data_IF_519565430872
#
_entry.id   IF_519565430872
#
_cell.length_a   1.000
_cell.length_b   1.000
_cell.length_c   1.000
_cell.angle_alpha   90.00
_cell.angle_beta   90.00
_cell.angle_gamma   90.00
#
_symmetry.space_group_name_H-M   'P 1'
#
loop_
_entity.id
_entity.type
_entity.pdbx_description
1 polymer ?
#
# COMPACT_ATOMS: atom_id res chain seq x y z
N UNK A 1 57.23 -27.42 45.75
CA UNK A 1 55.58 -26.72 45.94
C UNK A 1 54.70 -27.48 44.74
N UNK A 2 53.21 -28.07 45.10
CA UNK A 2 52.42 -28.30 44.06
C UNK A 2 51.65 -27.60 43.32
N UNK A 3 51.25 -27.82 42.00
CA UNK A 3 50.16 -27.49 41.19
C UNK A 3 49.27 -28.27 41.66
N UNK A 4 47.97 -27.75 42.43
CA UNK A 4 46.79 -28.24 42.78
C UNK A 4 45.92 -29.20 40.79
N UNK A 5 45.32 -30.18 41.18
CA UNK A 5 44.52 -30.62 40.38
C UNK A 5 43.22 -29.98 41.00
N UNK A 6 42.22 -29.35 40.29
CA UNK A 6 40.81 -29.20 40.74
C UNK A 6 39.80 -29.42 39.67
N UNK A 7 39.10 -30.06 40.04
CA UNK A 7 37.65 -30.64 39.43
C UNK A 7 37.25 -30.94 37.96
N UNK A 8 37.79 -32.30 37.71
CA UNK A 8 37.69 -33.08 36.95
C UNK A 8 36.44 -33.95 37.31
N UNK A 9 35.83 -34.21 38.43
CA UNK A 9 34.38 -34.85 38.80
C UNK A 9 32.88 -33.60 38.59
N UNK A 10 32.82 -32.52 38.67
CA UNK A 10 32.34 -31.68 38.58
C UNK A 10 31.48 -31.13 37.05
N UNK A 11 32.35 -31.92 36.12
CA UNK A 11 31.33 -31.48 35.06
C UNK A 11 30.91 -33.34 34.21
N UNK A 12 30.91 -34.46 34.83
CA UNK A 12 30.28 -35.51 34.70
C UNK A 12 28.58 -35.77 34.63
N UNK A 13 28.40 -35.04 35.97
CA UNK A 13 27.38 -34.94 36.54
C UNK A 13 26.06 -34.11 36.15
N UNK A 14 26.76 -32.63 35.42
CA UNK A 14 25.69 -31.67 35.46
C UNK A 14 25.15 -32.28 34.16
N UNK A 15 25.70 -32.38 32.88
CA UNK A 15 25.60 -32.66 31.86
C UNK A 15 24.08 -33.63 31.74
N UNK A 16 24.16 -34.68 32.76
CA UNK A 16 22.54 -35.84 32.43
C UNK A 16 21.65 -35.14 32.97
N UNK A 17 22.13 -34.62 34.11
CA UNK A 17 20.96 -33.54 34.67
C UNK A 17 20.24 -32.38 33.66
N UNK A 18 20.93 -31.62 33.41
CA UNK A 18 20.14 -30.37 32.33
C UNK A 18 19.60 -31.20 31.36
N UNK A 19 19.87 -32.37 30.78
CA UNK A 19 19.18 -33.35 29.56
C UNK A 19 17.66 -33.70 30.50
N UNK A 20 18.07 -33.97 31.64
CA UNK A 20 16.51 -34.72 32.28
C UNK A 20 16.10 -33.91 33.03
N UNK A 21 16.12 -32.85 33.24
CA UNK A 21 15.98 -31.19 33.53
C UNK A 21 14.66 -31.05 32.77
N UNK A 22 15.10 -30.60 31.15
CA UNK A 22 15.07 -30.39 29.87
C UNK A 22 13.37 -31.53 29.16
N UNK A 23 14.00 -33.12 29.69
CA UNK A 23 13.20 -34.09 29.32
C UNK A 23 11.75 -33.63 30.28
N UNK A 24 11.73 -33.38 30.99
CA UNK A 24 11.07 -33.43 32.17
C UNK A 24 10.45 -32.36 31.78
N UNK A 25 10.83 -30.92 31.55
CA UNK A 25 10.22 -29.72 31.07
C UNK A 25 9.16 -29.90 29.81
N UNK A 26 9.93 -30.21 28.71
CA UNK A 26 9.24 -30.94 27.45
C UNK A 26 7.83 -31.74 27.81
N UNK A 27 8.21 -32.86 28.26
CA UNK A 27 6.83 -33.27 29.22
C UNK A 27 5.75 -33.00 29.92
N UNK A 28 6.24 -31.96 30.43
CA UNK A 28 5.08 -31.38 30.99
C UNK A 28 4.39 -30.26 30.18
N UNK A 29 5.04 -29.51 29.10
CA UNK A 29 4.38 -28.74 28.16
C UNK A 29 4.05 -29.67 27.12
N UNK A 30 4.08 -30.96 26.83
CA UNK A 30 3.91 -32.06 25.92
C UNK A 30 1.89 -32.33 26.49
N UNK A 31 1.91 -32.43 28.20
CA UNK A 31 1.24 -33.15 29.04
C UNK A 31 0.06 -31.79 29.36
N UNK A 32 -0.01 -31.11 30.08
CA UNK A 32 -0.50 -30.03 30.39
C UNK A 32 -0.90 -28.39 29.27
N UNK A 33 -0.09 -28.57 28.54
CA UNK A 33 -0.72 -27.85 27.29
C UNK A 33 -2.39 -28.12 26.71
N UNK A 34 -2.31 -29.70 26.41
CA UNK A 34 -3.57 -30.13 25.53
C UNK A 34 -4.97 -30.06 26.60
N UNK A 35 -4.37 -30.36 27.98
CA UNK A 35 -5.24 -30.37 28.85
C UNK A 35 -6.36 -29.01 28.83
N UNK A 36 -4.78 -27.90 29.41
CA UNK A 36 -5.60 -26.93 29.43
C UNK A 36 -6.58 -26.16 28.43
N UNK A 37 -6.04 -26.46 27.24
CA UNK A 37 -6.83 -26.02 25.63
C UNK A 37 -8.43 -27.22 26.07
N UNK A 38 -8.53 -28.23 26.74
CA UNK A 38 -9.79 -28.63 26.66
C UNK A 38 -10.79 -28.31 27.89
N UNK A 39 -9.84 -27.70 28.57
CA UNK A 39 -10.53 -26.73 29.36
C UNK A 39 -11.24 -25.35 28.82
N UNK A 40 -10.93 -25.17 28.16
CA UNK A 40 -11.09 -23.85 27.46
C UNK A 40 -12.02 -23.99 26.29
N UNK A 41 -12.39 -24.96 25.65
CA UNK A 41 -13.34 -25.43 24.37
C UNK A 41 -12.67 -25.34 23.05
N UNK A 42 -10.55 -24.99 23.23
CA UNK A 42 -10.51 -24.61 21.87
C UNK A 42 -9.84 -25.73 20.99
N UNK A 43 -10.29 -25.54 19.99
CA UNK A 43 -10.16 -26.01 18.98
C UNK A 43 -8.30 -26.39 18.23
N UNK A 44 -7.86 -27.42 18.25
CA UNK A 44 -5.70 -26.82 18.20
C UNK A 44 -5.72 -26.99 16.66
N UNK A 45 -6.59 -26.88 15.19
CA UNK A 45 -6.28 -26.29 14.13
C UNK A 45 -6.18 -24.76 14.04
N UNK A 46 -6.14 -23.94 15.10
CA UNK A 46 -6.11 -22.27 15.40
C UNK A 46 -4.57 -22.06 15.85
N UNK A 47 -3.58 -22.79 15.92
CA UNK A 47 -2.43 -22.53 16.77
C UNK A 47 -1.21 -21.35 15.94
N UNK A 48 -1.68 -21.43 14.74
CA UNK A 48 -0.65 -20.63 13.59
C UNK A 48 -1.17 -19.55 13.67
N UNK A 49 -1.91 -18.83 14.25
CA UNK A 49 -2.23 -17.41 13.67
C UNK A 49 -1.89 -16.42 15.50
N UNK A 50 -1.19 -16.86 16.07
CA UNK A 50 -1.07 -15.67 17.38
C UNK A 50 0.25 -15.48 17.70
N UNK A 51 1.01 -14.87 16.35
CA UNK A 51 1.73 -14.06 17.30
C UNK A 51 1.00 -12.70 17.28
N UNK A 52 0.27 -12.23 18.45
CA UNK A 52 -0.43 -11.04 18.58
C UNK A 52 1.08 -9.96 18.48
N UNK A 53 0.90 -8.99 17.92
CA UNK A 53 1.73 -7.58 18.00
C UNK A 53 0.67 -6.42 18.59
N UNK A 54 0.64 -6.01 19.80
CA UNK A 54 0.42 -5.42 20.11
C UNK A 54 0.90 -3.69 19.94
N UNK A 55 0.23 -2.88 19.21
CA UNK A 55 0.64 -1.42 19.21
C UNK A 55 -0.02 -0.67 17.95
N UNK A 56 -1.13 0.18 18.06
CA UNK A 56 -0.81 1.61 18.89
C UNK A 56 -0.97 2.55 17.77
N UNK A 57 -2.67 2.72 17.85
CA UNK A 57 -2.99 4.44 17.16
C UNK A 57 -2.64 4.14 15.47
N UNK A 58 -3.43 3.39 14.64
CA UNK A 58 -4.35 3.78 13.61
C UNK A 58 -5.08 3.52 13.47
N UNK A 59 -5.97 4.11 13.43
CA UNK A 59 -8.00 3.88 13.07
C UNK A 59 -8.50 2.29 12.97
N UNK A 60 -8.65 1.79 13.48
CA UNK A 60 -9.63 0.57 13.43
C UNK A 60 -10.36 0.13 11.95
N UNK A 61 -8.86 -0.65 11.21
CA UNK A 61 -9.07 -1.40 9.79
C UNK A 61 -9.72 -2.59 10.54
N UNK A 62 -11.63 -2.72 10.57
CA UNK A 62 -11.86 -3.90 10.72
C UNK A 62 -12.38 -3.82 9.37
N UNK A 63 -12.51 -5.50 8.44
CA UNK A 63 -12.37 -5.36 7.08
C UNK A 63 -11.48 -5.70 6.27
N UNK A 64 -11.07 -7.35 5.87
CA UNK A 64 -10.23 -7.77 5.77
C UNK A 64 -9.47 -6.74 4.24
N UNK A 65 -8.37 -6.21 4.56
CA UNK A 65 -7.15 -5.44 3.43
C UNK A 65 -7.01 -6.92 2.41
N UNK A 66 -7.64 -6.92 1.59
CA UNK A 66 -7.07 -8.09 0.61
C UNK A 66 -5.82 -7.56 0.44
N UNK A 67 -4.51 -8.82 0.63
CA UNK A 67 -3.66 -8.75 0.70
C UNK A 67 -2.75 -8.26 -0.86
N UNK A 68 -2.49 -7.01 -1.31
CA UNK A 68 -1.84 -6.66 -2.28
C UNK A 68 -0.56 -6.84 -2.58
N UNK A 69 -0.36 -8.15 -3.62
CA UNK A 69 1.25 -7.48 -4.32
C UNK A 69 0.76 -8.66 -5.72
N UNK A 70 0.71 -7.05 -6.73
CA UNK A 70 0.89 -6.71 -8.04
C UNK A 70 2.33 -6.11 -8.63
N UNK A 71 2.33 -6.33 -9.62
CA UNK A 71 3.37 -5.88 -10.45
C UNK A 71 2.83 -6.15 -12.18
N UNK A 72 3.69 -4.88 -12.85
CA UNK A 72 3.16 -4.54 -14.43
C UNK A 72 4.33 -5.97 -15.27
N UNK A 73 3.68 -6.90 -16.07
CA UNK A 73 4.31 -7.59 -16.96
C UNK A 73 5.14 -7.04 -17.73
N UNK A 74 6.60 -6.99 -18.45
CA UNK A 74 6.95 -6.88 -19.64
C UNK A 74 7.45 -5.27 -18.79
N UNK A 75 7.80 -5.22 -18.09
CA UNK A 75 8.52 -4.09 -17.26
C UNK A 75 9.50 -4.29 -16.19
N UNK A 76 10.77 -3.92 -16.82
CA UNK A 76 11.89 -4.08 -15.61
C UNK A 76 12.20 -2.68 -14.86
N UNK A 77 12.08 -2.92 -13.92
CA UNK A 77 12.71 -1.75 -12.91
C UNK A 77 14.27 -1.42 -12.68
N UNK A 78 14.82 -1.30 -12.65
CA UNK A 78 16.62 -1.00 -12.27
C UNK A 78 17.11 -0.83 -11.16
N UNK A 79 17.68 -0.59 -10.52
CA UNK A 79 18.89 -0.33 -9.27
C UNK A 79 19.16 -1.59 -8.67
N UNK A 80 20.25 -1.08 -7.97
CA UNK A 80 21.03 -1.61 -7.12
C UNK A 80 20.38 -3.20 -6.04
N UNK A 81 20.63 -4.31 -6.65
CA UNK A 81 19.99 -5.19 -5.54
C UNK A 81 20.51 -5.53 -4.20
N UNK A 82 19.36 -5.71 -3.33
CA UNK A 82 19.74 -5.63 -1.93
C UNK A 82 19.56 -7.70 -1.69
N UNK A 83 18.79 -8.10 -2.83
CA UNK A 83 18.73 -9.41 -2.37
C UNK A 83 18.56 -10.08 -4.24
N UNK A 84 19.96 -10.97 -4.40
CA UNK A 84 20.20 -11.42 -5.99
C UNK A 84 19.25 -12.60 -6.33
N UNK A 85 18.96 -12.58 -7.39
CA UNK A 85 17.94 -13.42 -7.83
C UNK A 85 18.40 -14.57 -8.28
N UNK A 86 19.73 -14.61 -8.72
CA UNK A 86 20.55 -15.56 -9.27
C UNK A 86 20.40 -17.07 -7.36
N UNK A 87 19.94 -16.72 -6.17
CA UNK A 87 19.91 -17.38 -5.44
C UNK A 87 18.54 -17.07 -4.72
N UNK A 88 18.36 -16.61 -5.32
CA UNK A 88 16.41 -16.23 -4.23
C UNK A 88 15.48 -16.18 -5.20
N UNK A 89 14.96 -17.42 -5.42
CA UNK A 89 13.51 -17.76 -6.33
C UNK A 89 12.20 -18.07 -5.72
N UNK A 90 11.57 -17.52 -6.71
CA UNK A 90 9.88 -18.41 -6.14
C UNK A 90 9.22 -18.75 -7.17
N UNK A 91 7.77 -19.15 -7.02
CA UNK A 91 7.44 -19.45 -8.07
C UNK A 91 6.01 -18.99 -8.47
N UNK A 92 6.08 -17.61 -7.89
CA UNK A 92 5.04 -16.24 -8.32
C UNK A 92 5.40 -14.93 -8.24
N UNK A 93 5.24 -14.02 -8.92
CA UNK A 93 5.66 -12.38 -8.67
C UNK A 93 4.83 -12.14 -7.44
N UNK A 94 3.62 -12.53 -7.14
CA UNK A 94 2.96 -12.32 -5.62
C UNK A 94 3.76 -12.72 -4.31
N UNK A 95 4.37 -13.81 -4.52
CA UNK A 95 5.81 -14.08 -3.73
C UNK A 95 6.74 -13.32 -3.45
N UNK A 96 7.38 -12.70 -4.29
CA UNK A 96 8.27 -12.23 -5.00
C UNK A 96 8.23 -10.51 -4.47
N UNK A 97 6.99 -10.03 -4.50
CA UNK A 97 6.58 -9.01 -3.86
C UNK A 97 6.26 -9.33 -2.63
N UNK A 98 5.80 -10.33 -1.76
CA UNK A 98 5.68 -10.61 -0.73
C UNK A 98 6.86 -10.25 -0.03
N UNK A 99 7.69 -10.77 -0.21
CA UNK A 99 9.51 -10.86 0.03
C UNK A 99 9.84 -9.70 -0.03
N UNK A 100 9.75 -8.36 -1.27
CA UNK A 100 10.36 -7.31 -0.82
C UNK A 100 9.31 -6.27 0.36
N UNK A 101 7.88 -6.86 0.24
CA UNK A 101 7.25 -6.17 1.35
C UNK A 101 7.55 -6.78 2.93
N UNK A 102 7.75 -8.00 2.99
CA UNK A 102 8.45 -7.75 4.32
C UNK A 102 9.70 -7.64 4.81
N UNK A 103 10.62 -6.64 3.99
CA UNK A 103 11.28 -5.86 4.36
C UNK A 103 11.19 -4.77 4.16
N UNK A 104 9.56 -4.35 4.54
CA UNK A 104 9.18 -2.22 4.85
C UNK A 104 8.63 -3.04 6.29
N UNK A 105 9.30 -3.64 7.38
CA UNK A 105 9.04 -3.84 8.66
C UNK A 105 9.53 -3.24 9.53
N UNK A 106 10.39 -1.80 9.43
CA UNK A 106 11.12 -0.97 10.11
C UNK A 106 10.05 -0.16 10.98
N UNK A 107 10.16 0.29 11.97
CA UNK A 107 9.38 1.29 12.93
C UNK A 107 10.07 2.63 12.22
N UNK A 108 11.24 2.73 12.39
CA UNK A 108 12.06 3.97 12.17
C UNK A 108 12.98 3.68 10.27
N UNK A 109 12.23 3.91 9.39
CA UNK A 109 12.86 4.71 7.88
C UNK A 109 12.38 4.12 6.81
N UNK A 110 13.36 4.20 5.76
CA UNK A 110 12.52 3.49 4.29
C UNK A 110 12.42 2.31 4.06
N UNK A 111 11.94 1.81 3.19
CA UNK A 111 11.96 0.52 2.74
C UNK A 111 13.31 -0.45 2.59
N UNK A 112 14.05 -1.01 2.72
CA UNK A 112 15.22 -1.94 2.53
C UNK A 112 14.88 -2.59 1.15
N UNK A 113 13.68 -2.88 0.41
CA UNK A 113 13.56 -3.21 -0.39
C UNK A 113 12.20 -2.24 -1.05
N UNK A 114 11.90 -1.43 -1.62
CA UNK A 114 11.02 -1.01 -2.73
C UNK A 114 10.75 -1.27 -3.86
N UNK A 115 11.41 -1.97 -4.35
CA UNK A 115 11.56 -2.38 -5.74
C UNK A 115 11.88 -4.32 -6.22
N UNK A 116 10.51 -4.75 -7.08
CA UNK A 116 11.30 -6.40 -6.94
C UNK A 116 10.99 -6.12 -8.51
N UNK A 117 11.46 -7.34 -8.76
CA UNK A 117 11.86 -7.80 -10.42
C UNK A 117 11.80 -9.61 -10.31
N UNK A 118 10.78 -9.98 -11.02
CA UNK A 118 10.57 -11.07 -11.14
C UNK A 118 10.02 -11.98 -12.68
N UNK A 119 11.00 -13.33 -12.80
CA UNK A 119 10.66 -13.51 -14.18
C UNK A 119 9.72 -15.10 -14.04
N UNK A 120 8.39 -15.10 -14.76
CA UNK A 120 7.41 -16.03 -14.63
C UNK A 120 7.27 -16.83 -15.86
N UNK A 121 7.66 -16.46 -16.93
CA UNK A 121 7.43 -17.16 -17.96
C UNK A 121 8.48 -18.04 -18.27
N UNK A 122 8.13 -19.31 -17.93
CA UNK A 122 9.11 -20.45 -18.33
C UNK A 122 9.60 -20.33 -19.70
N UNK A 123 9.62 -20.19 -20.76
CA UNK A 123 10.00 -20.51 -22.29
C UNK A 123 10.81 -19.08 -22.44
N UNK A 124 10.60 -17.78 -21.90
CA UNK A 124 10.95 -16.34 -21.62
C UNK A 124 12.35 -16.43 -21.24
N UNK A 125 11.79 -16.91 -19.71
CA UNK A 125 12.98 -16.75 -18.96
C UNK A 125 14.43 -17.69 -18.84
N UNK A 126 14.33 -18.42 -19.68
CA UNK A 126 15.17 -19.63 -19.56
C UNK A 126 15.75 -20.18 -17.61
N UNK A 127 17.11 -19.99 -18.15
CA UNK A 127 17.85 -20.24 -16.69
C UNK A 127 17.26 -18.91 -15.20
N UNK A 128 16.65 -17.99 -15.97
CA UNK A 128 16.36 -16.94 -14.73
C UNK A 128 14.92 -17.52 -14.19
N UNK A 129 14.52 -18.72 -15.08
CA UNK A 129 13.19 -18.69 -14.50
C UNK A 129 12.94 -18.94 -12.55
N UNK A 130 12.07 -18.46 -12.39
CA UNK A 130 11.33 -17.76 -11.07
C UNK A 130 12.61 -17.05 -10.07
N UNK A 131 13.24 -16.55 -10.96
CA UNK A 131 14.43 -15.39 -10.30
C UNK A 131 13.79 -14.27 -9.36
N UNK A 132 14.05 -13.67 -8.45
CA UNK A 132 13.19 -12.94 -7.44
C UNK A 132 14.28 -11.71 -7.67
N UNK A 133 14.34 -11.03 -7.92
CA UNK A 133 15.23 -9.75 -7.49
C UNK A 133 14.69 -8.64 -6.70
N UNK A 134 15.65 -8.36 -5.42
CA UNK A 134 15.09 -7.45 -4.31
C UNK A 134 15.87 -6.36 -4.69
N UNK A 135 15.55 -5.22 -4.74
CA UNK A 135 16.20 -3.81 -5.51
C UNK A 135 15.74 -2.65 -4.59
N UNK A 136 16.36 -1.54 -4.74
CA UNK A 136 16.23 -0.49 -4.19
C UNK A 136 15.90 0.96 -4.82
N UNK A 137 15.45 1.66 -5.32
CA UNK A 137 15.89 2.76 -6.10
C UNK A 137 16.83 4.12 -5.01
N UNK A 138 16.88 4.60 -5.95
CA UNK A 138 17.18 6.20 -5.29
C UNK A 138 16.18 7.12 -5.15
N UNK A 139 15.28 7.53 -6.35
CA UNK A 139 14.34 7.41 -5.85
C UNK A 139 12.83 6.66 -6.28
N UNK A 140 11.92 6.47 -5.16
CA UNK A 140 10.95 5.80 -5.19
C UNK A 140 9.43 6.55 -6.33
N UNK A 141 9.78 7.60 -6.52
CA UNK A 141 8.95 8.50 -7.29
C UNK A 141 9.30 8.55 -8.99
N UNK A 142 10.25 8.08 -8.74
CA UNK A 142 11.28 8.28 -10.35
C UNK A 142 11.81 6.90 -10.17
N UNK A 143 11.13 5.74 -10.44
CA UNK A 143 11.74 4.87 -10.63
C UNK A 143 12.89 4.86 -11.88
N UNK A 144 14.18 4.30 -11.72
CA UNK A 144 14.64 3.64 -12.97
C UNK A 144 13.86 2.65 -13.81
N UNK A 145 13.79 2.80 -15.01
CA UNK A 145 13.45 1.60 -16.05
C UNK A 145 14.47 1.58 -17.07
N UNK A 146 14.68 0.62 -17.92
CA UNK A 146 15.35 0.27 -18.82
C UNK A 146 14.23 1.17 -19.66
N UNK A 147 14.84 1.89 -20.44
CA UNK A 147 14.29 2.73 -21.85
C UNK A 147 14.57 1.77 -23.10
N UNK A 148 13.79 1.33 -23.81
CA UNK A 148 14.10 0.44 -25.34
C UNK A 148 13.27 -0.70 -25.47
N UNK A 149 12.62 -0.49 -26.88
CA UNK A 149 12.38 -1.62 -28.07
C UNK A 149 12.37 -2.94 -27.97
N UNK A 150 12.60 -3.60 -26.77
CA UNK A 150 12.01 -5.14 -26.64
C UNK A 150 11.61 -5.55 -25.38
N UNK A 151 10.37 -6.74 -25.64
CA UNK A 151 9.82 -6.80 -24.42
C UNK A 151 10.39 -7.21 -23.38
N UNK A 152 10.44 -6.49 -22.28
CA UNK A 152 11.08 -7.65 -20.81
C UNK A 152 10.16 -8.93 -21.04
N UNK A 153 10.92 -9.79 -20.03
CA UNK A 153 10.90 -11.03 -19.90
C UNK A 153 10.47 -10.69 -18.12
N UNK A 154 10.48 -9.82 -17.63
CA UNK A 154 10.38 -9.54 -16.52
C UNK A 154 8.98 -8.64 -15.87
N UNK A 155 8.39 -9.07 -14.83
CA UNK A 155 6.97 -8.62 -14.02
C UNK A 155 7.57 -7.86 -12.65
N UNK A 156 8.38 -6.15 -12.80
CA UNK A 156 8.17 -5.58 -11.99
C UNK A 156 6.90 -4.64 -10.95
N UNK A 157 7.20 -4.69 -9.64
CA UNK A 157 6.52 -4.02 -8.87
C UNK A 157 7.55 -3.53 -8.17
N UNK A 158 6.98 -1.77 -7.59
CA UNK A 158 7.05 -1.28 -6.24
C UNK A 158 6.66 -0.87 -5.37
N UNK A 159 7.44 -1.07 -4.07
CA UNK A 159 6.62 -1.26 -2.49
C UNK A 159 6.95 0.48 -1.86
N UNK A 160 5.95 0.86 -1.04
CA UNK A 160 6.14 2.68 -0.47
C UNK A 160 6.08 1.54 0.74
N UNK A 161 7.18 2.50 1.41
CA UNK A 161 7.02 1.98 2.67
C UNK A 161 6.16 3.24 3.65
N UNK A 162 6.17 3.00 5.22
CA UNK A 162 5.61 4.39 5.90
C UNK A 162 6.39 5.76 5.44
N UNK A 163 5.67 6.58 5.19
CA UNK A 163 5.51 8.09 4.89
C UNK A 163 6.12 8.08 3.64
N UNK A 164 6.33 7.06 2.54
CA UNK A 164 6.74 7.54 1.31
C UNK A 164 5.21 7.29 0.12
N UNK A 165 6.08 6.99 -0.99
CA UNK A 165 5.13 7.24 -2.39
C UNK A 165 4.05 8.32 -2.08
N UNK A 166 4.02 9.48 -1.26
CA UNK A 166 3.30 10.32 -0.99
C UNK A 166 3.44 11.20 -1.65
N UNK A 167 1.97 12.28 -2.44
CA UNK A 167 1.76 13.28 -3.82
C UNK A 167 1.32 14.10 -2.97
N UNK A 168 1.40 15.46 -3.46
CA UNK A 168 0.67 16.45 -3.92
C UNK A 168 -0.46 16.76 -4.68
N UNK A 169 -1.52 17.11 -4.46
CA UNK A 169 -2.80 17.47 -5.36
C UNK A 169 -2.88 18.84 -4.91
N UNK A 170 -2.09 19.85 -4.78
CA UNK A 170 -1.77 21.17 -4.90
C UNK A 170 -3.13 21.55 -5.69
N UNK A 171 -4.29 22.57 -5.06
CA UNK A 171 -5.43 23.46 -5.34
C UNK A 171 -5.35 24.41 -4.91
N UNK A 172 -6.06 25.46 -5.32
CA UNK A 172 -6.27 27.25 -4.49
C UNK A 172 -7.27 27.38 -3.26
N UNK A 173 -8.22 25.82 -2.74
CA UNK A 173 -8.37 25.44 -1.73
C UNK A 173 -7.45 24.93 -0.21
N UNK A 174 -6.33 24.22 -0.68
CA UNK A 174 -5.66 23.49 -0.30
C UNK A 174 -4.95 22.43 -0.81
N UNK A 175 -4.15 21.92 -0.22
CA UNK A 175 -3.18 20.86 -0.76
C UNK A 175 -3.74 18.99 -0.18
N UNK A 176 -4.23 18.34 -0.92
CA UNK A 176 -4.44 17.08 -0.42
C UNK A 176 -2.95 16.26 -0.80
N UNK A 177 -2.64 15.79 0.43
CA UNK A 177 -1.18 14.36 -0.15
C UNK A 177 -2.29 13.08 -0.51
N UNK A 178 -1.71 12.55 -0.91
CA UNK A 178 -2.42 11.02 -1.93
C UNK A 178 -0.99 9.72 -1.57
N UNK A 179 -1.64 8.94 -0.16
CA UNK A 179 -0.72 8.19 -0.52
C UNK A 179 -0.67 7.08 -1.48
N UNK A 180 0.05 6.61 -2.54
CA UNK A 180 -0.29 5.67 -3.31
C UNK A 180 -0.20 4.74 -3.01
N UNK A 181 -1.06 3.29 -4.04
CA UNK A 181 -0.92 2.23 -3.47
C UNK A 181 -0.33 1.38 -4.41
N UNK A 182 1.07 0.76 -5.04
CA UNK A 182 1.52 0.30 -5.86
C UNK A 182 1.43 -0.83 -6.01
N UNK A 183 1.87 -1.71 -4.89
CA UNK A 183 1.13 -3.18 -4.90
C UNK A 183 -0.59 -3.69 -5.10
N UNK A 184 -1.58 -2.91 -4.92
CA UNK A 184 -2.29 -3.06 -5.36
C UNK A 184 -2.92 -2.81 -7.03
N UNK A 185 -2.22 -1.38 -7.16
CA UNK A 185 -2.80 -0.56 -8.48
C UNK A 185 -1.43 -0.17 -8.92
N UNK A 186 -0.52 -0.89 -9.97
CA UNK A 186 0.65 -1.00 -10.03
C UNK A 186 0.66 0.01 -11.23
N UNK A 187 -0.63 0.07 -12.68
CA UNK A 187 -0.47 0.21 -13.57
C UNK A 187 -1.18 1.87 -13.19
N UNK A 188 -2.15 2.12 -12.21
CA UNK A 188 -2.75 3.30 -12.14
C UNK A 188 -1.28 4.51 -11.22
N UNK A 189 -0.73 3.48 -10.41
CA UNK A 189 0.79 4.30 -9.54
C UNK A 189 1.46 4.62 -10.75
N UNK A 190 2.79 3.59 -11.85
CA UNK A 190 2.69 4.49 -12.99
C UNK A 190 2.68 5.69 -13.66
N UNK A 191 0.89 5.97 -14.07
CA UNK A 191 0.48 6.67 -14.46
C UNK A 191 0.65 8.12 -13.22
N UNK A 192 0.35 7.76 -12.07
CA UNK A 192 0.53 8.89 -11.75
C UNK A 192 2.22 9.26 -11.26
N UNK A 193 3.30 8.46 -11.48
CA UNK A 193 4.38 8.83 -11.53
C UNK A 193 5.27 9.35 -12.90
N UNK A 194 4.33 9.02 -14.31
CA UNK A 194 4.21 9.67 -15.53
C UNK A 194 4.01 11.13 -15.60
N UNK A 195 2.65 11.34 -14.73
CA UNK A 195 2.23 12.49 -14.58
C UNK A 195 2.77 13.55 -13.96
N UNK A 196 3.83 12.99 -12.56
CA UNK A 196 4.63 14.04 -12.03
C UNK A 196 6.01 14.04 -12.60
N UNK A 197 6.16 13.35 -13.36
CA UNK A 197 7.55 14.11 -14.41
C UNK A 197 7.04 15.33 -15.50
N UNK A 198 5.72 15.26 -16.08
CA UNK A 198 5.36 16.75 -16.71
C UNK A 198 5.54 17.67 -15.43
N UNK A 199 5.78 17.66 -14.43
CA UNK A 199 5.44 18.63 -13.74
C UNK A 199 4.26 19.42 -13.44
N UNK A 200 3.41 19.76 -14.59
CA UNK A 200 2.28 20.22 -14.56
C UNK A 200 1.69 19.51 -15.35
N UNK A 201 -0.08 19.09 -14.69
CA UNK A 201 -1.39 18.78 -15.32
C UNK A 201 -2.31 19.76 -16.01
N UNK A 202 -1.75 20.25 -16.91
CA UNK A 202 -2.94 21.55 -17.57
C UNK A 202 -4.10 21.31 -18.17
N UNK A 203 -4.51 20.20 -18.18
CA UNK A 203 -5.69 19.65 -17.84
C UNK A 203 -6.68 19.08 -16.20
N UNK A 204 -6.04 18.54 -15.58
CA UNK A 204 -6.25 18.12 -14.16
C UNK A 204 -6.73 19.24 -13.65
N UNK A 205 -8.45 19.02 -13.23
CA UNK A 205 -9.50 19.78 -12.32
C UNK A 205 -10.55 18.88 -11.56
N UNK A 206 -10.86 19.28 -10.42
CA UNK A 206 -12.08 18.44 -10.22
C UNK A 206 -13.18 19.67 -10.87
N UNK A 207 -14.63 19.19 -11.22
CA UNK A 207 -15.53 19.80 -12.01
C UNK A 207 -16.91 18.89 -10.84
N UNK A 208 -16.97 18.15 -10.15
CA UNK A 208 -18.00 17.70 -9.47
C UNK A 208 -17.29 17.80 -7.73
N UNK A 209 -18.56 17.86 -6.95
CA UNK A 209 -18.58 17.82 -5.20
C UNK A 209 -20.01 17.79 -4.91
N UNK A 210 -19.80 17.16 -4.43
CA UNK A 210 -20.91 16.69 -3.56
C UNK A 210 -21.06 16.69 -1.90
N UNK A 211 -21.06 17.23 -0.73
CA UNK A 211 -21.28 17.06 0.56
C UNK A 211 -21.90 15.55 0.82
N UNK A 212 -21.68 15.40 2.04
CA UNK A 212 -22.09 14.27 2.96
C UNK A 212 -23.64 14.25 3.48
N UNK A 213 -24.16 15.31 2.68
CA UNK A 213 -25.76 15.40 3.31
C UNK A 213 -26.09 15.45 4.70
N UNK A 214 -27.15 14.12 4.54
CA UNK A 214 -27.34 13.69 5.97
C UNK A 214 -27.81 12.35 6.17
N UNK A 215 -27.01 11.97 5.19
CA UNK A 215 -26.93 10.58 4.66
C UNK A 215 -25.25 10.26 5.66
N UNK A 216 -24.35 10.90 5.75
CA UNK A 216 -23.02 9.73 6.62
C UNK A 216 -23.14 11.25 7.68
N UNK A 217 -22.34 10.23 8.83
CA UNK A 217 -21.77 10.83 9.78
C UNK A 217 -20.64 11.67 10.12
N UNK A 218 -19.69 12.04 10.80
CA UNK A 218 -18.95 13.05 10.89
C UNK A 218 -17.55 12.13 10.55
N UNK A 219 -17.56 10.73 10.71
CA UNK A 219 -16.71 9.31 10.41
C UNK A 219 -16.88 9.12 8.94
N UNK A 220 -17.50 9.54 7.99
CA UNK A 220 -18.12 8.92 6.76
C UNK A 220 -19.21 7.55 6.97
N UNK A 221 -19.58 7.02 7.97
CA UNK A 221 -20.31 6.10 8.46
C UNK A 221 -21.52 6.08 7.50
N UNK A 222 -22.72 5.46 6.89
CA UNK A 222 -24.36 5.67 6.91
C UNK A 222 -24.62 5.79 7.84
N UNK A 223 -25.33 6.50 7.69
CA UNK A 223 -26.56 6.82 8.94
C UNK A 223 -27.72 5.79 8.58
N UNK A 224 -28.40 5.21 9.71
CA UNK A 224 -29.03 4.07 9.26
C UNK A 224 -30.51 4.85 8.72
N UNK A 225 -30.72 3.90 7.69
CA UNK A 225 -32.11 4.26 6.57
C UNK A 225 -32.15 5.44 5.92
N UNK A 226 -30.77 6.58 6.07
CA UNK A 226 -30.63 7.18 5.46
C UNK A 226 -30.38 6.61 3.86
N UNK A 227 -30.79 7.89 2.53
CA UNK A 227 -30.67 7.39 1.20
C UNK A 227 -29.09 7.54 0.64
N UNK A 228 -27.99 6.45 0.39
CA UNK A 228 -27.10 6.52 -0.11
C UNK A 228 -26.37 7.28 -1.02
N UNK A 229 -28.03 8.43 -1.91
CA UNK A 229 -27.08 9.55 -2.49
C UNK A 229 -28.46 9.93 -3.36
N UNK A 230 -28.48 10.74 -4.01
CA UNK A 230 -27.62 11.94 -4.11
C UNK A 230 -27.87 12.65 -2.77
N UNK A 231 -26.87 13.36 -1.76
CA UNK A 231 -25.50 13.79 -2.41
C UNK A 231 -25.06 12.23 -2.31
N UNK A 232 -23.52 12.47 -3.19
CA UNK A 232 -22.93 10.97 -2.88
C UNK A 232 -21.85 10.59 -2.33
N UNK A 233 -21.44 12.15 -1.48
CA UNK A 233 -20.37 12.32 -0.08
C UNK A 233 -19.04 12.06 -1.06
N UNK A 234 -18.31 12.78 -2.45
CA UNK A 234 -17.52 12.53 -3.01
C UNK A 234 -17.32 14.05 -3.93
N UNK A 235 -15.79 13.82 -4.08
CA UNK A 235 -15.41 15.24 -5.40
C UNK A 235 -15.18 14.51 -6.36
N UNK A 236 -15.11 14.83 -7.54
CA UNK A 236 -14.63 13.85 -8.71
C UNK A 236 -14.26 15.01 -9.84
N UNK A 237 -13.01 14.58 -10.60
CA UNK A 237 -12.38 15.37 -11.55
C UNK A 237 -11.50 14.59 -12.45
N UNK A 238 -10.88 14.70 -13.19
CA UNK A 238 -9.96 13.97 -14.67
C UNK A 238 -8.87 14.35 -13.75
N UNK A 239 -7.68 13.19 -14.40
CA UNK A 239 -6.56 13.46 -13.99
C UNK A 239 -5.55 13.05 -16.00
N UNK A 240 -5.94 13.90 -16.84
CA UNK A 240 -5.39 13.81 -17.91
C UNK A 240 -5.22 15.21 -18.59
N UNK A 241 -3.44 15.20 -18.92
CA UNK A 241 -2.61 16.53 -19.37
C UNK A 241 -3.32 16.74 -20.58
N UNK A 242 -3.01 17.78 -21.13
CA UNK A 242 -3.41 18.10 -22.57
C UNK A 242 -2.28 18.00 -23.26
N UNK A 243 -2.81 17.18 -24.59
CA UNK A 243 -1.99 17.13 -25.82
C UNK A 243 -1.42 15.43 -25.75
N UNK A 244 -1.47 14.53 -24.69
CA UNK A 244 -1.17 13.01 -24.69
C UNK A 244 -2.58 12.45 -24.19
N UNK A 245 -2.78 11.77 -25.05
CA UNK A 245 -4.36 11.32 -24.70
C UNK A 245 -4.20 9.99 -23.50
N UNK A 246 -5.12 10.64 -22.59
CA UNK A 246 -4.93 8.86 -21.53
C UNK A 246 -5.41 7.54 -22.04
N UNK A 247 -4.32 6.80 -21.69
CA UNK A 247 -4.37 5.39 -21.72
C UNK A 247 -5.39 4.46 -20.85
N UNK A 248 -6.58 4.12 -21.12
CA UNK A 248 -7.25 3.36 -20.13
C UNK A 248 -6.55 2.27 -19.64
N UNK A 249 -6.69 2.27 -18.16
CA UNK A 249 -6.64 1.48 -17.57
C UNK A 249 -6.91 0.31 -17.18
N UNK A 250 -6.74 -0.99 -17.20
CA UNK A 250 -7.87 -2.58 -17.04
C UNK A 250 -7.80 -2.17 -15.38
N UNK A 251 -9.09 -2.52 -14.93
CA UNK A 251 -9.43 -2.65 -13.17
C UNK A 251 -8.37 -3.49 -12.90
N UNK A 252 -7.52 -2.67 -11.49
CA UNK A 252 -6.72 -3.64 -11.12
C UNK A 252 -7.69 -3.83 -10.13
N UNK A 253 -6.90 -3.95 -8.19
CA UNK A 253 -7.20 -4.23 -7.17
C UNK A 253 -8.64 -3.17 -6.88
N UNK A 254 -9.62 -3.58 -6.31
CA UNK A 254 -10.74 -2.81 -6.22
C UNK A 254 -11.43 -3.04 -5.03
N UNK A 255 -11.29 -2.54 -3.55
CA UNK A 255 -11.80 -2.77 -2.59
C UNK A 255 -13.26 -1.97 -2.30
N UNK A 256 -13.20 -2.16 -0.99
CA UNK A 256 -14.57 -1.22 -0.65
C UNK A 256 -13.88 0.08 -0.47
N UNK A 257 -14.61 1.33 -1.18
CA UNK A 257 -14.58 2.58 -0.96
C UNK A 257 -14.53 3.07 0.21
N UNK A 258 -13.63 3.58 1.27
CA UNK A 258 -13.39 4.35 2.40
C UNK A 258 -13.65 5.86 2.35
N UNK A 259 -13.77 6.11 3.41
CA UNK A 259 -13.00 7.84 3.18
C UNK A 259 -12.07 8.06 3.71
N UNK A 260 -11.34 8.81 2.15
CA UNK A 260 -10.29 9.51 1.71
C UNK A 260 -9.80 8.37 0.55
N UNK A 261 -10.46 7.66 0.05
CA UNK A 261 -10.11 6.47 -1.09
C UNK A 261 -10.19 6.96 -2.10
N UNK A 262 -8.72 7.46 -3.05
CA UNK A 262 -9.21 8.13 -4.03
C UNK A 262 -8.96 6.24 -5.76
N UNK A 263 -9.75 6.84 -6.51
CA UNK A 263 -10.26 5.60 -7.20
C UNK A 263 -10.94 6.21 -8.57
N UNK A 264 -10.43 5.33 -9.37
CA UNK A 264 -10.97 5.58 -11.18
C UNK A 264 -12.17 5.45 -10.75
N UNK A 265 -13.01 6.21 -12.32
CA UNK A 265 -14.13 6.13 -12.48
C UNK A 265 -14.55 5.25 -13.68
N UNK A 266 -14.63 3.71 -13.51
CA UNK A 266 -14.41 2.94 -14.91
C UNK A 266 -12.91 2.80 -14.92
N UNK A 267 -12.37 2.71 -16.16
CA UNK A 267 -10.71 2.73 -16.18
C UNK A 267 -9.83 3.99 -16.33
N UNK A 268 -10.62 5.64 -16.25
CA UNK A 268 -9.76 6.21 -16.20
C UNK A 268 -10.02 7.55 -17.34
N UNK A 269 -9.52 8.35 -17.25
CA UNK A 269 -9.27 9.48 -16.74
C UNK A 269 -9.84 10.16 -15.09
N UNK A 270 -11.26 10.23 -15.29
CA UNK A 270 -11.85 10.68 -14.27
C UNK A 270 -12.12 9.68 -13.22
N UNK A 271 -11.75 10.73 -12.03
CA UNK A 271 -11.17 10.04 -10.71
C UNK A 271 -11.99 10.58 -9.81
N UNK A 272 -12.04 9.96 -8.97
CA UNK A 272 -12.78 10.52 -7.50
C UNK A 272 -11.80 10.19 -5.93
N UNK A 273 -12.25 11.41 -5.26
CA UNK A 273 -12.08 11.32 -3.98
C UNK A 273 -12.99 11.03 -3.34
N UNK A 274 -13.37 9.91 -1.83
CA UNK A 274 -14.61 9.83 -1.20
C UNK A 274 -14.05 10.82 0.21
N UNK A 275 -15.93 11.46 0.51
CA UNK A 275 -15.56 11.92 1.56
C UNK A 275 -16.01 10.71 2.68
N UNK A 276 -16.83 9.65 2.11
CA UNK A 276 -17.49 8.27 2.87
C UNK A 276 -17.38 7.07 3.04
N UNK A 277 -17.65 6.13 4.02
CA UNK A 277 -17.78 4.88 3.57
C UNK A 277 -18.68 4.58 2.39
N UNK A 278 -18.23 3.26 1.19
CA UNK A 278 -19.15 3.44 0.13
C UNK A 278 -19.51 1.98 0.06
N UNK A 279 -19.84 1.04 1.06
CA UNK A 279 -20.55 -1.17 0.96
C UNK A 279 -20.84 -0.68 -0.30
N UNK A 280 -22.06 0.07 -0.34
CA UNK A 280 -22.85 -0.21 -1.91
C UNK A 280 -22.07 -0.60 -3.05
N UNK A 281 -21.15 0.33 -2.99
CA UNK A 281 -20.29 -0.14 -4.75
C UNK A 281 -19.95 -1.16 -4.93
N UNK A 282 -19.72 -1.94 -4.44
CA UNK A 282 -19.64 -3.33 -4.30
C UNK A 282 -18.07 -3.93 -4.87
N UNK A 283 -17.14 -3.30 -4.75
CA UNK A 283 -16.17 -3.31 -5.16
C UNK A 283 -15.83 -3.33 -6.60
N UNK A 284 -16.09 -2.36 -7.18
CA UNK A 284 -16.33 -1.67 -8.84
C UNK A 284 -14.81 -1.03 -9.13
N UNK A 285 -14.96 0.15 -8.44
CA UNK A 285 -13.70 0.47 -8.22
C UNK A 285 -12.04 0.11 -8.06
N UNK A 286 -11.22 0.52 -9.07
CA UNK A 286 -9.64 0.57 -8.77
C UNK A 286 -8.88 1.98 -7.60
N UNK A 287 -8.75 1.26 -6.62
CA UNK A 287 -8.52 2.42 -5.87
C UNK A 287 -6.79 2.54 -5.73
N UNK A 288 -6.91 3.46 -6.14
CA UNK A 288 -5.49 3.64 -6.06
C UNK A 288 -4.27 4.73 -5.36
N UNK A 289 -4.77 4.82 -4.14
CA UNK A 289 -4.60 5.57 -3.15
C UNK A 289 -5.63 5.81 -2.35
N UNK A 290 -5.28 7.04 -1.04
CA UNK A 290 -5.61 7.33 -0.36
C UNK A 290 -5.33 9.28 0.34
N UNK A 291 -6.42 10.00 0.17
CA UNK A 291 -5.80 10.80 1.00
C UNK A 291 -5.36 10.94 2.50
N UNK A 292 -4.25 11.45 2.72
CA UNK A 292 -4.23 11.84 4.25
C UNK A 292 -4.96 12.45 5.37
N UNK A 293 -4.98 11.33 6.23
CA UNK A 293 -6.42 11.63 7.38
C UNK A 293 -5.90 13.20 7.98
N UNK A 294 -5.12 14.03 7.90
CA UNK A 294 -5.13 15.53 8.10
C UNK A 294 -5.52 15.87 6.72
N UNK A 295 -5.61 16.04 5.70
CA UNK A 295 -5.87 16.79 4.53
C UNK A 295 -7.61 16.33 3.97
N UNK A 296 -8.02 15.85 5.00
CA UNK A 296 -9.60 15.68 4.91
C UNK A 296 -10.27 16.82 4.53
N UNK A 297 -10.28 17.75 5.26
CA UNK A 297 -10.50 18.71 5.82
C UNK A 297 -11.08 19.79 4.55
N UNK A 298 -9.40 19.78 3.79
CA UNK A 298 -9.57 20.43 2.20
C UNK A 298 -10.46 19.83 1.07
N UNK A 299 -10.36 18.10 1.12
CA UNK A 299 -11.50 17.83 0.50
C UNK A 299 -13.04 17.82 1.02
N UNK A 300 -13.34 18.18 2.07
CA UNK A 300 -14.58 18.71 2.79
C UNK A 300 -14.73 19.96 2.44
N UNK A 301 -13.64 21.02 2.47
CA UNK A 301 -14.09 22.28 1.71
C UNK A 301 -14.01 22.38 0.55
N UNK A 302 -13.72 21.63 -0.36
CA UNK A 302 -14.16 21.56 -1.87
C UNK A 302 -15.45 20.92 -2.55
N UNK A 303 -16.26 20.26 -1.10
CA UNK A 303 -16.78 20.07 -1.68
C UNK A 303 -18.19 20.62 -1.19
N UNK A 304 -18.12 21.89 -0.06
CA UNK A 304 -18.62 23.18 0.37
C UNK A 304 -18.90 24.08 -0.95
N UNK A 305 -17.79 24.07 -2.12
CA UNK A 305 -17.75 25.22 -2.64
C UNK A 305 -19.36 24.91 -3.79
N UNK A 306 -19.67 26.29 -4.09
CA UNK A 306 -20.95 26.36 -5.20
C UNK A 306 -21.05 25.75 -6.04
N UNK A 307 -22.47 24.86 -5.95
CA UNK A 307 -22.54 23.97 -7.46
C UNK A 307 -23.58 24.35 -7.80
N UNK A 308 -24.23 23.81 -9.12
CA UNK A 308 -25.34 23.50 -10.17
C UNK A 308 -25.69 21.94 -9.95
N UNK A 309 -26.87 21.84 -10.22
CA UNK A 309 -27.72 20.41 -10.30
C UNK A 309 -27.48 20.60 -12.03
N UNK A 310 -27.27 19.06 -12.16
CA UNK A 310 -27.35 18.11 -13.91
C UNK A 310 -27.51 17.07 -13.40
N UNK A 311 -27.92 16.33 -14.37
CA UNK A 311 -28.31 14.87 -14.29
C UNK A 311 -27.62 14.33 -15.59
N UNK A 312 -26.94 12.90 -14.95
CA UNK A 312 -26.17 12.35 -15.60
C UNK A 312 -26.74 11.08 -15.46
N UNK A 313 -27.14 9.81 -16.62
CA UNK A 313 -27.63 8.64 -16.69
C UNK A 313 -28.72 8.74 -16.10
N UNK A 314 -29.56 9.36 -15.23
CA UNK A 314 -31.14 9.68 -14.69
C UNK A 314 -30.46 9.90 -12.96
N UNK A 315 -29.60 10.39 -12.95
CA UNK A 315 -28.56 10.60 -11.70
C UNK A 315 -28.88 11.91 -11.41
N UNK A 316 -29.67 12.72 -10.52
CA UNK A 316 -29.41 14.20 -9.97
C UNK A 316 -27.85 14.21 -9.77
N UNK A 317 -26.93 14.85 -10.19
CA UNK A 317 -25.61 15.47 -9.24
C UNK A 317 -25.54 16.91 -9.54
N UNK A 318 -24.35 17.12 -8.52
CA UNK A 318 -24.09 18.15 -8.27
C UNK A 318 -22.88 18.86 -8.85
N UNK A 319 -22.74 19.68 -9.65
CA UNK A 319 -21.46 19.76 -10.95
C UNK A 319 -20.96 21.38 -9.98
N UNK A 320 -19.55 21.82 -9.96
CA UNK A 320 -19.04 22.62 -9.71
C UNK A 320 -19.07 23.90 -10.44
N UNK A 321 -19.77 25.13 -10.06
CA UNK A 321 -19.91 26.26 -10.66
C UNK A 321 -18.82 26.63 -11.75
N UNK A 322 -17.95 26.80 -11.24
CA UNK A 322 -16.22 27.04 -11.31
C UNK A 322 -15.15 25.44 -11.37
N UNK A 323 -14.75 25.31 -12.07
CA UNK A 323 -14.14 23.93 -12.17
C UNK A 323 -12.68 24.35 -10.96
N UNK A 324 -12.16 23.68 -10.02
CA UNK A 324 -10.78 23.59 -9.36
C UNK A 324 -9.95 23.21 -9.84
N UNK A 325 -8.57 24.06 -10.82
CA UNK A 325 -7.70 23.05 -11.53
C UNK A 325 -6.95 22.51 -10.21
N UNK A 326 -6.38 21.29 -10.46
CA UNK A 326 -5.60 20.92 -9.64
C UNK A 326 -3.59 20.37 -10.07
N UNK A 327 -2.60 20.65 -9.78
CA UNK A 327 -1.40 20.47 -10.03
C UNK A 327 -1.22 19.43 -8.94
N UNK A 328 -0.60 18.28 -9.43
CA UNK A 328 0.42 16.95 -9.15
C UNK A 328 1.98 17.18 -8.98
N UNK A 329 1.92 17.12 -7.56
CA UNK A 329 3.25 17.67 -7.53
C UNK A 329 4.03 16.70 -6.18
N UNK A 330 5.31 16.26 -6.10
CA UNK A 330 5.84 15.70 -5.16
C UNK A 330 5.97 16.28 -3.82
N UNK A 331 6.12 15.56 -2.66
CA UNK A 331 6.08 16.08 -1.24
C UNK A 331 7.53 16.70 -1.52
N UNK A 332 8.07 18.28 -0.57
CA UNK A 332 9.38 18.67 -0.50
C UNK A 332 9.87 17.77 0.84
N UNK A 333 10.67 16.89 0.67
CA UNK A 333 11.52 16.54 1.85
C UNK A 333 11.63 17.58 2.58
N UNK A 334 11.13 17.70 4.04
CA UNK A 334 12.17 18.80 4.45
C UNK A 334 13.56 18.42 4.81
N UNK A 335 14.63 18.80 3.98
CA UNK A 335 16.11 18.49 4.81
C UNK A 335 16.43 18.90 6.37
N UNK A 336 15.80 18.38 6.75
CA UNK A 336 16.45 18.61 8.41
C UNK A 336 17.76 18.08 8.51
N UNK A 337 18.43 19.20 8.75
CA UNK A 337 20.16 19.02 9.33
C UNK A 337 20.75 17.74 9.61
N UNK A 338 22.00 17.35 8.53
CA UNK A 338 22.49 16.15 8.66
C UNK A 338 23.63 17.02 7.94
N UNK A 339 23.87 18.34 8.62
CA UNK A 339 25.69 18.79 8.69
C UNK A 339 26.33 18.37 9.78
N UNK A 340 26.57 17.01 9.66
CA UNK A 340 27.43 16.59 10.33
C UNK A 340 29.48 17.13 9.94
N UNK A 341 29.37 17.95 10.78
CA UNK A 341 30.64 18.95 10.49
C UNK A 341 31.74 17.77 10.95
N UNK A 342 32.46 17.69 9.93
CA UNK A 342 33.77 16.90 9.81
C UNK A 342 34.45 18.50 10.93
N UNK A 343 34.83 17.67 12.29
CA UNK A 343 36.21 18.45 13.01
C UNK A 343 37.32 17.33 12.67
#
# INVERSE_FOLDING_TARGET
MGRKQIDQEASRLTLPILILVSFISCAAVYTFLPFLFRLNGGDPSKLESFAVIRDGDAGNLEGGAEECCRGIENLEYWGPAVKWGSEFKFNSSELCCKACKAMCNGNDGPCLCDTWVYCGNRKECGSKFGECWLKKQKDTLAPDRQEGGTTSIWTSGLIFGRGEGIVALETDHGTLHIKLFPDCAPHSVAYILELLELRHCAGCHFYRAEGRGQSWDSKGNPIENAPLGPPFALIQGTLETQGEPFKKISPEVCPYIKRGSVAWVGSGPEFFISLANHQEWNKVYTVFGSVLPEDMEVAEKIAGLPTKPDVWNNVNVSVLQEHVPLRLKRMKKSHGDLNMKSD
#
